data_IF_356984963378
#
_entry.id   IF_356984963378
#
_cell.length_a   1.000
_cell.length_b   1.000
_cell.length_c   1.000
_cell.angle_alpha   90.00
_cell.angle_beta   90.00
_cell.angle_gamma   90.00
#
_symmetry.space_group_name_H-M   'P 1'
#
loop_
_entity.id
_entity.type
_entity.pdbx_description
1 polymer ?
#
# COMPACT_ATOMS: atom_id res chain seq x y z
N UNK A 1 -4.41 -27.09 -16.68
CA UNK A 1 -2.88 -27.07 -16.32
C UNK A 1 -2.16 -25.43 -16.31
N UNK A 2 -2.17 -24.70 -14.85
CA UNK A 2 -1.88 -23.43 -14.90
C UNK A 2 0.05 -23.60 -15.29
N UNK A 3 0.15 -23.04 -16.53
CA UNK A 3 2.12 -22.68 -16.51
C UNK A 3 2.20 -21.97 -15.49
N UNK A 4 3.20 -22.43 -14.61
CA UNK A 4 3.81 -21.47 -13.58
C UNK A 4 4.19 -20.88 -14.42
N UNK A 5 4.91 -19.34 -14.44
CA UNK A 5 5.36 -18.34 -15.39
C UNK A 5 6.64 -17.70 -13.97
N UNK A 6 7.18 -18.45 -13.66
CA UNK A 6 8.33 -18.34 -12.39
C UNK A 6 9.66 -18.48 -13.46
N UNK A 7 10.30 -17.67 -13.94
CA UNK A 7 11.53 -17.66 -13.71
C UNK A 7 12.24 -18.58 -13.07
N UNK A 8 13.03 -19.47 -14.27
CA UNK A 8 13.90 -20.72 -13.52
C UNK A 8 15.47 -19.89 -13.11
N UNK A 9 15.53 -19.21 -14.41
CA UNK A 9 17.21 -18.82 -13.81
C UNK A 9 17.12 -17.33 -14.26
N UNK A 10 18.22 -16.64 -13.57
CA UNK A 10 18.34 -14.97 -13.45
C UNK A 10 20.07 -14.86 -13.50
N UNK A 11 20.79 -14.16 -14.56
CA UNK A 11 21.85 -13.67 -14.49
C UNK A 11 22.82 -13.00 -13.17
N UNK A 12 22.04 -12.52 -11.98
CA UNK A 12 22.68 -11.77 -11.22
C UNK A 12 21.68 -12.31 -10.01
N UNK A 13 20.51 -13.46 -10.21
CA UNK A 13 19.90 -13.66 -8.74
C UNK A 13 20.25 -15.01 -8.84
N UNK A 14 20.64 -15.77 -7.36
CA UNK A 14 20.52 -16.76 -6.77
C UNK A 14 18.89 -17.34 -6.64
N UNK A 15 18.33 -17.84 -7.79
CA UNK A 15 17.01 -18.27 -7.51
C UNK A 15 16.93 -20.15 -6.64
N UNK A 16 16.90 -19.56 -5.26
CA UNK A 16 16.38 -20.69 -4.19
C UNK A 16 15.13 -20.81 -3.97
N UNK A 17 13.98 -21.21 -4.22
CA UNK A 17 12.19 -21.74 -3.58
C UNK A 17 12.22 -22.03 -2.76
N UNK A 18 13.08 -23.20 -1.87
CA UNK A 18 12.79 -23.96 -1.25
C UNK A 18 11.58 -25.12 -1.30
N UNK A 19 10.77 -25.04 -0.39
CA UNK A 19 9.74 -26.06 -0.53
C UNK A 19 8.26 -24.78 -0.52
N UNK A 20 7.32 -25.51 -1.74
CA UNK A 20 5.84 -25.04 -1.96
C UNK A 20 5.33 -24.85 -0.63
N UNK A 21 4.54 -23.15 -0.40
CA UNK A 21 3.83 -23.32 0.90
C UNK A 21 2.45 -22.90 -0.15
N UNK A 22 1.53 -23.67 0.34
CA UNK A 22 0.51 -23.59 0.21
C UNK A 22 -1.19 -22.34 0.42
N UNK A 23 -1.68 -21.86 -0.03
CA UNK A 23 -2.44 -20.65 0.25
C UNK A 23 -3.05 -20.87 -0.38
N UNK A 24 -4.89 -20.26 0.31
CA UNK A 24 -5.64 -20.08 -1.26
C UNK A 24 -6.46 -18.75 -1.41
N UNK A 25 -6.29 -18.85 -2.93
CA UNK A 25 -7.24 -17.40 -3.59
C UNK A 25 -8.72 -17.83 -3.80
N UNK A 26 -9.71 -17.13 -3.58
CA UNK A 26 -10.92 -17.85 -3.83
C UNK A 26 -11.29 -18.95 -3.68
N UNK A 27 -10.97 -19.85 -2.65
CA UNK A 27 -11.29 -20.78 -2.18
C UNK A 27 -10.44 -22.01 -3.51
N UNK A 28 -9.56 -21.80 -4.00
CA UNK A 28 -8.45 -22.30 -4.61
C UNK A 28 -7.06 -22.70 -4.50
N UNK A 29 -6.27 -23.46 -3.81
CA UNK A 29 -5.43 -23.44 -3.60
C UNK A 29 -4.09 -23.42 -4.51
N UNK A 30 -3.38 -22.43 -4.20
CA UNK A 30 -2.58 -21.60 -5.07
C UNK A 30 -1.01 -21.52 -4.30
N UNK A 31 0.35 -22.32 -4.84
CA UNK A 31 1.29 -22.24 -4.77
C UNK A 31 2.09 -20.84 -4.19
N UNK A 32 2.95 -20.98 -3.03
CA UNK A 32 3.38 -19.90 -3.15
C UNK A 32 4.90 -20.42 -2.73
N UNK A 33 6.10 -19.59 -2.91
CA UNK A 33 7.54 -19.77 -2.05
C UNK A 33 7.87 -19.06 -0.55
N UNK A 34 8.76 -19.62 -0.10
CA UNK A 34 9.43 -18.82 1.42
C UNK A 34 9.76 -17.36 0.45
N UNK A 35 9.27 -16.17 1.12
CA UNK A 35 10.08 -15.18 0.80
C UNK A 35 9.40 -14.10 -0.31
N UNK A 36 8.16 -14.95 -1.30
CA UNK A 36 7.27 -14.22 -2.21
C UNK A 36 6.26 -13.21 -1.57
N UNK A 37 5.56 -12.51 -2.38
CA UNK A 37 4.60 -11.66 -1.76
C UNK A 37 3.55 -12.22 -2.38
N UNK A 38 2.47 -11.81 -1.72
CA UNK A 38 0.96 -12.80 -2.45
C UNK A 38 0.80 -12.10 -4.02
N UNK A 39 1.23 -11.34 -4.05
CA UNK A 39 1.06 -10.28 -5.33
C UNK A 39 1.72 -11.02 -6.59
N UNK A 40 3.31 -11.92 -5.92
CA UNK A 40 3.89 -12.19 -6.84
C UNK A 40 3.67 -13.88 -7.43
N UNK A 41 3.48 -14.16 -6.16
CA UNK A 41 2.79 -16.08 -6.40
C UNK A 41 1.38 -15.83 -7.63
N UNK A 42 0.60 -15.11 -6.65
CA UNK A 42 -0.67 -15.11 -7.78
C UNK A 42 -0.39 -14.53 -9.24
N UNK A 43 0.78 -13.46 -9.82
CA UNK A 43 1.50 -13.11 -10.65
C UNK A 43 1.95 -13.87 -11.47
N UNK A 44 2.80 -15.04 -10.93
CA UNK A 44 3.21 -16.45 -11.37
C UNK A 44 2.35 -17.04 -11.63
N UNK A 45 0.80 -17.41 -11.27
CA UNK A 45 -0.22 -18.14 -11.52
C UNK A 45 -0.94 -17.54 -12.64
N UNK A 46 -0.40 -16.68 -13.30
CA UNK A 46 -1.28 -16.24 -14.47
C UNK A 46 -2.36 -14.97 -14.16
N UNK A 47 -2.49 -14.92 -12.75
CA UNK A 47 -3.41 -13.39 -12.69
C UNK A 47 -2.74 -11.91 -12.83
N UNK A 48 -3.45 -11.88 -13.82
CA UNK A 48 -3.31 -10.06 -14.06
C UNK A 48 -4.08 -8.91 -14.02
N UNK A 49 -5.37 -9.39 -13.42
CA UNK A 49 -6.50 -8.71 -12.90
C UNK A 49 -6.47 -8.63 -11.42
N UNK A 50 -5.66 -7.34 -10.90
CA UNK A 50 -5.69 -7.65 -9.30
C UNK A 50 -6.81 -6.42 -8.84
N UNK A 51 -7.27 -6.14 -8.87
CA UNK A 51 -8.37 -5.24 -8.44
C UNK A 51 -9.24 -4.24 -9.65
N UNK A 52 -10.53 -3.40 -9.53
CA UNK A 52 -11.34 -2.79 -10.23
C UNK A 52 -10.78 -1.71 -9.53
N UNK A 53 -11.21 -0.16 -10.34
CA UNK A 53 -11.04 1.04 -10.37
C UNK A 53 -12.26 1.00 -9.19
N UNK A 54 -12.10 2.29 -8.46
CA UNK A 54 -13.40 2.77 -7.23
C UNK A 54 -14.25 3.28 -8.21
N UNK A 55 -13.94 3.96 -9.47
CA UNK A 55 -15.34 4.63 -9.97
C UNK A 55 -15.73 3.69 -11.12
N UNK A 56 -15.30 3.96 -12.22
CA UNK A 56 -15.57 2.83 -12.94
C UNK A 56 -15.33 1.71 -13.64
N UNK A 57 -14.75 0.94 -12.43
CA UNK A 57 -14.43 -0.53 -12.36
C UNK A 57 -13.59 -1.29 -13.33
N UNK A 58 -12.41 -0.45 -13.60
CA UNK A 58 -12.14 -0.91 -14.93
C UNK A 58 -10.87 -1.48 -14.66
N UNK A 59 -10.61 -2.98 -14.89
CA UNK A 59 -9.23 -3.63 -14.55
C UNK A 59 -8.24 -2.94 -14.50
N UNK A 60 -7.34 -3.51 -13.22
CA UNK A 60 -5.75 -2.85 -12.85
C UNK A 60 -5.03 -4.07 -12.48
N UNK A 61 -3.74 -3.99 -12.89
CA UNK A 61 -2.78 -4.66 -12.91
C UNK A 61 -2.08 -4.61 -11.67
N UNK A 62 -1.12 -5.35 -11.24
CA UNK A 62 0.33 -4.47 -10.58
C UNK A 62 0.63 -3.17 -10.94
N UNK A 63 1.14 -2.43 -10.23
CA UNK A 63 1.87 -1.16 -10.70
C UNK A 63 2.86 -0.99 -9.91
N UNK A 64 2.86 -0.41 -8.64
CA UNK A 64 4.11 0.19 -7.80
C UNK A 64 5.02 -0.97 -7.47
N UNK A 65 4.31 -2.07 -6.75
CA UNK A 65 4.76 -2.95 -5.86
C UNK A 65 5.35 -2.37 -4.62
N UNK A 66 5.60 -1.57 -4.61
CA UNK A 66 5.98 -0.79 -2.95
C UNK A 66 5.09 -0.27 -1.94
N UNK A 67 4.06 -0.88 -2.49
CA UNK A 67 2.80 -0.67 -0.97
C UNK A 67 2.48 0.77 -1.24
N UNK A 68 2.32 1.77 -2.07
CA UNK A 68 2.16 3.42 -2.28
C UNK A 68 0.79 3.29 -2.99
N UNK A 69 0.39 2.76 -3.60
CA UNK A 69 -0.63 2.41 -4.86
C UNK A 69 -1.73 1.52 -4.51
N UNK A 70 -3.61 1.66 -5.05
CA UNK A 70 -4.50 0.87 -4.48
C UNK A 70 -4.72 -0.22 -5.71
N UNK A 71 -3.59 -0.88 -6.47
CA UNK A 71 -4.09 -1.32 -7.50
C UNK A 71 -4.04 -2.85 -6.79
N UNK A 72 -3.50 -3.21 -5.88
CA UNK A 72 -3.43 -4.80 -5.12
C UNK A 72 -3.90 -5.44 -3.76
N UNK A 73 -5.67 -3.76 -3.60
CA UNK A 73 -6.36 -4.54 -2.62
C UNK A 73 -6.72 -5.69 -2.49
N UNK A 74 -6.72 -6.75 -1.67
CA UNK A 74 -7.68 -7.99 -1.50
C UNK A 74 -7.82 -8.05 -0.20
N UNK A 75 -8.41 -9.23 -0.01
CA UNK A 75 -8.85 -9.41 1.87
C UNK A 75 -7.58 -10.79 1.84
N UNK A 76 -6.93 -10.48 2.93
CA UNK A 76 -6.24 -11.39 3.46
C UNK A 76 -6.85 -11.86 4.65
N UNK A 77 -7.30 -13.33 4.86
CA UNK A 77 -7.62 -14.31 5.96
C UNK A 77 -8.58 -12.85 7.16
N UNK A 78 -9.68 -12.32 6.52
CA UNK A 78 -10.50 -11.23 6.60
C UNK A 78 -10.50 -9.93 6.75
N UNK A 79 -9.13 -9.37 6.67
CA UNK A 79 -8.75 -8.30 6.71
C UNK A 79 -8.99 -7.48 5.38
N UNK A 80 -9.58 -6.49 4.91
CA UNK A 80 -9.98 -6.23 4.01
C UNK A 80 -9.07 -4.74 3.53
N UNK A 81 -8.75 -4.74 2.50
CA UNK A 81 -7.92 -3.24 2.00
C UNK A 81 -6.18 -3.73 2.34
N UNK A 82 -5.98 -5.38 2.50
CA UNK A 82 -4.43 -5.21 2.47
C UNK A 82 -4.09 -5.52 0.69
N UNK A 83 -2.66 -4.86 1.06
CA UNK A 83 -1.82 -4.65 -0.29
C UNK A 83 -1.52 -5.78 -0.36
N UNK A 84 -1.83 -6.76 -1.19
CA UNK A 84 -0.87 -7.61 -1.17
C UNK A 84 0.54 -8.08 -1.80
N UNK A 85 1.07 -6.88 -2.54
CA UNK A 85 2.92 -6.99 -2.87
C UNK A 85 3.37 -6.54 -1.36
N UNK A 86 2.92 -6.48 -0.07
CA UNK A 86 3.65 -6.04 0.91
C UNK A 86 3.24 -6.86 1.58
N UNK A 87 2.62 -7.95 1.60
CA UNK A 87 2.40 -9.65 2.65
C UNK A 87 2.34 -10.72 1.87
N UNK A 88 3.71 -11.06 2.48
CA UNK A 88 4.98 -12.51 2.15
C UNK A 88 3.51 -13.72 2.53
N UNK A 89 3.88 -14.87 1.61
CA UNK A 89 2.71 -15.88 1.41
C UNK A 89 2.90 -16.64 3.20
N UNK A 90 1.66 -17.18 3.59
CA UNK A 90 1.96 -17.73 4.41
C UNK A 90 0.79 -19.10 4.75
N UNK A 91 1.78 -20.07 5.29
CA UNK A 91 0.78 -21.88 4.81
C UNK A 91 -0.43 -21.17 5.50
N UNK A 92 -1.86 -21.86 4.97
CA UNK A 92 -3.00 -21.42 5.25
C UNK A 92 -4.00 -20.26 5.11
N UNK A 93 -2.85 -19.21 4.21
CA UNK A 93 -3.74 -18.14 4.16
C UNK A 93 -4.49 -18.42 3.19
N UNK A 94 -5.64 -16.85 3.42
CA UNK A 94 -6.95 -16.70 2.70
C UNK A 94 -6.84 -15.72 2.29
N UNK A 95 -6.95 -15.90 0.40
CA UNK A 95 -6.63 -14.45 -0.04
C UNK A 95 -8.28 -14.64 -0.40
N UNK A 96 -8.66 -13.34 -1.20
CA UNK A 96 -10.47 -13.00 -1.48
C UNK A 96 -9.89 -11.73 -2.26
N UNK A 97 -10.05 -11.97 -3.49
CA UNK A 97 -10.86 -10.88 -4.59
C UNK A 97 -11.49 -9.97 -3.60
N UNK A 98 -11.61 -8.41 -3.95
CA UNK A 98 -12.66 -7.45 -3.14
C UNK A 98 -12.75 -6.58 -4.45
N UNK A 99 -13.97 -6.02 -4.29
CA UNK A 99 -14.71 -5.11 -4.90
C UNK A 99 -15.14 -5.43 -6.60
N UNK A 100 -15.43 -6.17 -6.51
CA UNK A 100 -15.73 -6.94 -7.69
C UNK A 100 -16.56 -8.31 -7.83
N UNK A 101 -17.81 -7.93 -9.22
CA UNK A 101 -18.97 -9.26 -8.85
C UNK A 101 -19.47 -9.25 -10.14
N UNK A 102 -19.13 -10.74 -10.38
CA UNK A 102 -19.06 -11.92 -10.12
C UNK A 102 -17.64 -12.20 -9.71
N UNK A 103 -16.78 -11.91 -10.64
CA UNK A 103 -15.22 -11.81 -10.65
C UNK A 103 -14.29 -10.75 -10.85
N UNK A 104 -13.15 -11.13 -10.87
CA UNK A 104 -12.27 -9.68 -10.81
C UNK A 104 -12.21 -9.34 -12.70
N UNK A 105 -12.01 -10.88 -13.68
CA UNK A 105 -12.34 -11.20 -14.81
C UNK A 105 -13.48 -10.46 -15.27
N UNK A 106 -14.20 -10.81 -14.79
CA UNK A 106 -15.85 -10.42 -15.43
C UNK A 106 -16.31 -9.53 -14.09
N UNK A 107 -16.74 -8.42 -14.09
CA UNK A 107 -17.26 -7.59 -13.34
C UNK A 107 -18.60 -6.65 -13.38
N UNK A 108 -19.93 -6.78 -12.92
CA UNK A 108 -21.01 -6.33 -13.63
C UNK A 108 -20.98 -4.56 -13.53
N UNK A 109 -20.24 -3.97 -12.47
CA UNK A 109 -20.28 -2.63 -11.96
C UNK A 109 -19.09 -2.11 -12.73
N UNK A 110 -18.69 -2.79 -14.05
CA UNK A 110 -17.64 -1.89 -14.95
C UNK A 110 -18.78 -1.13 -16.14
N UNK A 111 -20.03 -1.47 -16.27
CA UNK A 111 -21.15 -0.71 -16.95
C UNK A 111 -21.06 0.60 -16.32
N UNK A 112 -20.55 1.09 -15.39
CA UNK A 112 -20.76 2.25 -14.71
C UNK A 112 -19.75 3.40 -15.56
N UNK A 113 -18.50 2.50 -16.59
CA UNK A 113 -17.89 2.99 -17.60
C UNK A 113 -18.55 3.94 -18.86
N UNK A 114 -19.46 3.19 -19.16
CA UNK A 114 -20.22 3.48 -20.43
C UNK A 114 -20.91 4.78 -19.97
N UNK A 115 -21.42 5.31 -18.28
CA UNK A 115 -22.19 6.30 -17.95
C UNK A 115 -21.33 7.19 -17.45
N UNK A 116 -20.03 7.77 -18.02
CA UNK A 116 -18.92 8.23 -17.30
C UNK A 116 -19.46 9.46 -17.35
N UNK A 117 -20.57 10.08 -18.52
CA UNK A 117 -21.16 11.18 -18.82
C UNK A 117 -22.05 11.92 -17.40
N UNK A 118 -22.60 11.41 -16.68
CA UNK A 118 -22.94 10.83 -15.05
C UNK A 118 -22.36 11.16 -14.01
N UNK A 119 -21.02 10.57 -14.74
CA UNK A 119 -19.94 10.59 -13.06
C UNK A 119 -18.48 11.29 -13.40
N UNK A 120 -18.80 12.62 -13.76
CA UNK A 120 -17.81 13.31 -14.41
C UNK A 120 -17.21 13.89 -13.16
N UNK A 121 -15.64 14.28 -13.11
CA UNK A 121 -14.86 15.12 -11.92
C UNK A 121 -15.79 15.61 -11.18
N UNK A 122 -16.18 15.34 -10.09
CA UNK A 122 -16.49 16.45 -8.96
C UNK A 122 -18.39 16.03 -8.55
N UNK A 123 -18.66 14.75 -9.56
CA UNK A 123 -20.23 14.31 -9.78
C UNK A 123 -21.26 13.73 -8.32
N UNK A 124 -20.05 13.77 -7.32
CA UNK A 124 -20.63 13.44 -6.03
C UNK A 124 -21.30 14.39 -5.87
N UNK A 125 -20.11 16.09 -5.81
CA UNK A 125 -20.57 17.42 -4.77
C UNK A 125 -21.46 18.45 -5.81
N UNK A 126 -22.07 17.44 -7.14
CA UNK A 126 -22.84 18.68 -7.99
C UNK A 126 -24.35 17.66 -8.80
N UNK A 127 -24.00 16.59 -8.35
CA UNK A 127 -25.38 15.68 -8.64
C UNK A 127 -25.86 15.07 -7.81
N UNK A 128 -25.27 14.52 -6.99
CA UNK A 128 -25.48 13.73 -5.83
C UNK A 128 -26.21 14.08 -4.43
N UNK A 129 -25.74 15.67 -4.39
CA UNK A 129 -26.04 16.64 -2.96
C UNK A 129 -27.47 16.85 -2.80
N UNK A 130 -28.23 17.05 -3.78
CA UNK A 130 -29.45 17.44 -4.03
C UNK A 130 -30.30 16.99 -4.61
N UNK A 131 -31.72 16.20 -3.73
CA UNK A 131 -32.07 16.49 -2.63
C UNK A 131 -31.02 16.07 -1.42
N UNK A 132 -30.97 17.19 -0.14
CA UNK A 132 -29.86 16.79 0.73
C UNK A 132 -30.75 15.22 1.69
N UNK A 133 -31.85 15.09 1.37
CA UNK A 133 -32.35 13.87 2.32
C UNK A 133 -32.23 12.31 1.21
N UNK A 134 -31.90 12.61 -0.35
CA UNK A 134 -31.47 11.32 -0.63
C UNK A 134 -29.76 11.49 -1.00
N UNK A 135 -29.28 12.20 -0.26
CA UNK A 135 -27.82 12.07 -0.38
C UNK A 135 -27.21 10.61 0.11
N UNK A 136 -27.95 10.49 1.87
CA UNK A 136 -27.11 9.15 2.22
C UNK A 136 -27.88 7.98 1.55
N UNK A 137 -28.74 8.16 1.06
CA UNK A 137 -28.79 7.01 0.02
C UNK A 137 -27.59 6.74 -1.07
N UNK A 138 -27.36 7.61 -1.68
CA UNK A 138 -26.49 7.65 -3.03
C UNK A 138 -25.10 7.47 -1.90
N UNK A 139 -24.62 8.04 -1.12
CA UNK A 139 -23.23 7.78 -0.47
C UNK A 139 -23.30 6.58 0.26
N UNK A 140 -24.22 5.92 0.59
CA UNK A 140 -24.27 4.73 1.33
C UNK A 140 -23.99 3.42 -0.31
N UNK A 141 -24.77 3.77 -1.50
CA UNK A 141 -24.61 2.90 -2.65
C UNK A 141 -22.94 2.97 -2.90
N UNK A 142 -22.82 4.61 -3.43
CA UNK A 142 -21.28 4.88 -3.90
C UNK A 142 -20.48 4.29 -3.32
N UNK A 143 -20.57 4.43 -1.86
CA UNK A 143 -19.13 4.21 -0.76
C UNK A 143 -19.59 2.01 -1.36
N UNK A 144 -20.57 1.64 -1.35
CA UNK A 144 -20.44 0.06 -1.28
C UNK A 144 -19.80 -0.13 -2.83
N UNK A 145 -20.47 0.50 -3.81
CA UNK A 145 -19.66 0.34 -5.25
C UNK A 145 -18.34 0.43 -5.36
N UNK A 146 -17.41 1.60 -4.85
CA UNK A 146 -16.11 2.11 -4.76
C UNK A 146 -15.05 0.71 -3.58
N UNK A 147 -16.22 0.15 -2.87
CA UNK A 147 -15.74 -0.84 -2.14
C UNK A 147 -14.73 -0.93 -0.99
N UNK A 148 -14.52 0.64 -0.90
CA UNK A 148 -13.16 1.14 0.15
C UNK A 148 -14.31 1.53 1.56
N UNK A 149 -14.09 1.19 2.60
CA UNK A 149 -14.25 1.69 4.30
C UNK A 149 -15.29 0.26 4.97
N UNK A 150 -15.04 -1.10 4.24
CA UNK A 150 -15.35 -2.22 4.86
C UNK A 150 -14.23 -2.41 6.20
N UNK A 151 -15.01 -2.49 7.08
CA UNK A 151 -14.25 -2.93 8.45
C UNK A 151 -14.00 -4.13 8.05
N UNK A 152 -13.09 -4.75 8.85
CA UNK A 152 -12.73 -6.34 9.69
C UNK A 152 -13.23 -6.32 10.09
N UNK A 153 -13.96 -7.65 10.41
CA UNK A 153 -14.66 -8.39 11.14
C UNK A 153 -13.96 -9.45 12.37
N UNK A 154 -12.70 -8.88 12.36
CA UNK A 154 -11.75 -9.72 13.22
C UNK A 154 -11.65 -8.92 14.01
N UNK A 155 -12.16 -9.43 15.24
CA UNK A 155 -11.56 -8.60 16.83
C UNK A 155 -10.40 -8.59 16.78
N UNK A 156 -10.00 -7.01 17.37
CA UNK A 156 -8.36 -7.28 17.31
C UNK A 156 -8.45 -7.61 18.77
N UNK A 157 -8.02 -8.84 18.96
CA UNK A 157 -8.24 -8.73 21.00
C UNK A 157 -7.13 -8.03 21.58
N UNK A 158 -5.79 -7.76 20.80
CA UNK A 158 -5.12 -6.85 21.82
C UNK A 158 -5.36 -5.60 21.46
N UNK A 159 -5.40 -4.95 22.81
CA UNK A 159 -5.58 -3.49 22.59
C UNK A 159 -4.66 -3.24 22.34
N UNK A 160 -4.61 -1.72 21.57
CA UNK A 160 -3.29 -0.88 21.21
C UNK A 160 -2.70 -0.68 22.36
N UNK A 161 -1.44 -0.25 22.87
CA UNK A 161 -0.71 0.42 24.14
C UNK A 161 -0.81 1.67 23.66
N UNK A 162 -1.58 2.49 24.63
CA UNK A 162 -1.68 3.97 24.77
C UNK A 162 -0.51 4.79 25.59
N UNK A 163 0.16 5.52 24.57
CA UNK A 163 1.05 6.43 25.70
C UNK A 163 0.68 7.75 25.50
N UNK A 164 0.37 8.55 26.24
CA UNK A 164 0.48 9.74 26.37
C UNK A 164 1.68 11.02 26.50
N UNK A 165 1.75 11.57 25.58
CA UNK A 165 2.83 12.05 25.85
C UNK A 165 3.20 13.60 25.51
N UNK A 166 3.60 14.71 25.59
CA UNK A 166 3.51 16.34 24.93
C UNK A 166 4.42 16.93 24.61
N UNK A 167 5.65 16.34 23.33
CA UNK A 167 6.71 17.08 22.65
C UNK A 167 6.00 18.37 22.23
N UNK A 168 6.95 19.43 22.26
CA UNK A 168 6.89 20.63 21.19
C UNK A 168 6.57 20.24 19.82
N UNK A 169 7.35 19.25 19.12
CA UNK A 169 6.54 19.26 17.41
C UNK A 169 6.83 17.28 17.78
N UNK A 170 5.52 17.35 17.08
CA UNK A 170 4.95 15.74 16.37
C UNK A 170 5.78 15.83 14.92
N UNK A 171 6.62 14.98 14.32
CA UNK A 171 6.53 14.78 13.19
C UNK A 171 5.98 13.39 12.63
N UNK A 172 5.44 13.25 12.26
CA UNK A 172 4.69 12.03 11.61
C UNK A 172 5.07 11.30 9.91
N UNK A 173 5.95 10.31 9.98
CA UNK A 173 6.32 10.00 8.77
C UNK A 173 8.26 10.59 8.90
N UNK A 174 9.01 9.19 8.68
CA UNK A 174 10.71 9.58 8.45
C UNK A 174 10.83 9.83 7.19
N UNK A 175 10.54 10.01 6.28
CA UNK A 175 10.53 10.17 4.94
C UNK A 175 11.77 11.19 4.57
N UNK A 176 12.46 11.63 3.85
CA UNK A 176 13.40 12.75 3.56
C UNK A 176 12.97 14.36 4.16
N UNK A 177 11.37 14.73 4.01
CA UNK A 177 10.97 15.49 4.70
C UNK A 177 10.83 15.58 5.90
N UNK A 178 10.62 14.63 6.43
CA UNK A 178 10.36 14.68 8.30
C UNK A 178 11.36 14.56 8.71
N UNK A 179 12.57 14.17 8.10
CA UNK A 179 13.94 13.96 8.89
C UNK A 179 14.17 15.38 8.67
N UNK A 180 14.49 16.02 7.68
CA UNK A 180 14.72 17.12 7.78
C UNK A 180 13.76 18.14 8.41
N UNK A 181 12.45 18.10 8.53
CA UNK A 181 11.48 19.03 9.53
C UNK A 181 12.11 18.67 11.17
N UNK A 182 12.03 17.19 11.48
CA UNK A 182 12.80 16.91 12.87
C UNK A 182 13.97 17.53 13.05
N UNK A 183 14.94 17.18 12.21
CA UNK A 183 16.69 18.09 12.41
C UNK A 183 16.45 19.47 12.82
N UNK A 184 16.06 20.34 11.50
CA UNK A 184 15.56 21.84 12.11
C UNK A 184 15.12 22.36 13.42
N UNK A 185 13.75 21.64 13.75
CA UNK A 185 12.99 21.85 14.96
C UNK A 185 13.79 21.45 16.24
N UNK A 186 14.63 20.22 16.20
CA UNK A 186 15.64 19.84 17.36
C UNK A 186 17.30 20.88 17.47
N UNK A 187 17.53 21.02 15.93
CA UNK A 187 18.53 22.39 15.86
C UNK A 187 17.60 23.19 17.01
N UNK A 188 16.57 23.79 16.49
CA UNK A 188 15.86 24.63 17.13
C UNK A 188 15.79 24.54 19.00
N UNK A 189 16.48 23.78 19.57
CA UNK A 189 15.84 23.37 21.00
C UNK A 189 14.45 22.92 21.06
N UNK A 190 13.69 22.72 20.45
CA UNK A 190 12.07 21.71 20.29
C UNK A 190 12.27 20.48 20.64
N UNK A 191 11.68 20.14 21.54
CA UNK A 191 11.62 18.43 21.98
C UNK A 191 10.58 18.37 20.69
N UNK A 192 11.56 17.05 20.22
CA UNK A 192 10.83 16.40 18.62
C UNK A 192 10.44 14.72 18.73
N UNK A 193 9.50 14.69 18.59
CA UNK A 193 8.97 12.90 17.86
C UNK A 193 8.57 13.03 16.88
N UNK A 194 9.33 11.89 16.21
CA UNK A 194 9.58 11.41 15.09
C UNK A 194 9.09 9.89 15.26
N UNK A 195 7.66 9.67 14.31
CA UNK A 195 7.61 8.93 14.27
C UNK A 195 7.16 7.98 12.76
N UNK A 196 7.90 6.97 13.22
CA UNK A 196 7.97 5.75 11.50
C UNK A 196 7.31 5.07 11.46
N UNK A 197 6.69 4.16 10.86
CA UNK A 197 6.72 3.22 10.80
C UNK A 197 6.77 1.97 10.86
N UNK A 198 8.22 2.48 9.69
CA UNK A 198 9.28 1.69 8.80
C UNK A 198 10.29 1.17 10.41
N UNK A 199 11.03 0.19 10.26
CA UNK A 199 12.64 0.02 10.79
C UNK A 199 13.69 0.98 10.71
N UNK A 200 13.42 1.55 9.60
CA UNK A 200 14.93 2.49 9.41
C UNK A 200 14.02 4.00 8.13
N UNK A 201 14.13 4.94 9.09
CA UNK A 201 13.71 6.34 8.23
C UNK A 201 14.34 6.70 6.99
N UNK A 202 14.13 7.45 6.28
CA UNK A 202 14.24 7.89 5.08
C UNK A 202 13.36 7.87 3.98
N UNK A 203 12.17 6.63 4.10
CA UNK A 203 11.59 6.50 3.43
C UNK A 203 11.99 6.28 1.82
N UNK A 204 11.34 6.66 1.05
CA UNK A 204 11.47 5.96 -0.83
C UNK A 204 13.11 6.59 -0.86
N UNK A 205 13.66 7.88 -1.04
CA UNK A 205 14.78 7.81 -1.04
C UNK A 205 15.85 7.11 -0.86
N UNK A 206 15.64 6.10 0.42
CA UNK A 206 16.26 4.69 0.49
C UNK A 206 16.67 3.76 -0.89
N UNK A 207 15.33 3.59 -1.66
CA UNK A 207 15.78 3.23 -2.87
C UNK A 207 15.80 3.72 -4.44
N UNK A 208 15.61 5.10 -4.11
CA UNK A 208 16.51 5.53 -5.35
C UNK A 208 17.68 5.39 -5.64
N UNK A 209 17.75 4.95 -7.24
CA UNK A 209 19.34 5.15 -7.13
C UNK A 209 20.23 6.54 -8.42
N UNK A 210 18.89 7.27 -8.28
CA UNK A 210 19.30 8.39 -8.87
C UNK A 210 20.37 9.14 -7.74
N UNK A 211 21.15 10.06 -8.62
CA UNK A 211 22.16 11.26 -7.79
C UNK A 211 22.06 12.26 -7.69
N UNK A 212 21.54 12.96 -6.72
CA UNK A 212 20.97 14.26 -6.39
C UNK A 212 21.90 15.38 -6.02
N UNK A 213 21.94 16.47 -6.29
CA UNK A 213 22.57 17.55 -5.89
C UNK A 213 22.24 18.14 -4.64
N UNK A 214 22.74 18.57 -3.25
CA UNK A 214 22.52 19.16 -2.51
C UNK A 214 22.64 20.82 -2.87
N UNK A 215 21.95 21.73 -2.48
CA UNK A 215 22.32 23.07 -2.34
C UNK A 215 23.74 23.76 -1.77
N UNK A 216 24.13 23.06 -0.51
CA UNK A 216 25.05 23.15 -0.19
C UNK A 216 26.64 22.35 -0.52
N UNK A 217 26.53 21.41 -1.72
CA UNK A 217 27.40 20.45 -2.03
C UNK A 217 27.81 20.37 -3.20
N UNK A 218 28.58 20.74 -3.72
CA UNK A 218 29.08 20.74 -5.16
C UNK A 218 28.98 18.87 -5.34
N UNK A 219 29.08 18.01 -4.57
CA UNK A 219 29.40 17.15 -5.13
C UNK A 219 28.02 16.14 -5.02
N UNK A 220 27.75 15.18 -6.01
CA UNK A 220 26.28 14.50 -6.39
C UNK A 220 26.21 13.56 -5.40
N UNK A 221 25.26 13.02 -3.85
CA UNK A 221 24.83 11.88 -3.51
C UNK A 221 23.91 11.12 -3.90
N UNK A 222 23.91 10.12 -3.61
CA UNK A 222 23.19 8.97 -3.83
C UNK A 222 22.11 9.34 -2.61
N UNK A 223 20.62 8.76 -2.94
CA UNK A 223 19.43 9.26 -1.82
C UNK A 223 19.36 8.56 -0.84
N UNK A 224 19.76 7.21 -0.98
CA UNK A 224 20.33 6.46 0.34
C UNK A 224 21.36 7.02 1.14
N UNK A 225 22.61 7.77 1.06
CA UNK A 225 23.44 8.31 1.35
C UNK A 225 22.99 9.52 2.27
N UNK A 226 21.93 10.79 1.44
CA UNK A 226 21.75 11.75 2.28
C UNK A 226 20.70 11.46 3.06
N UNK A 227 19.13 9.76 2.80
CA UNK A 227 19.26 9.74 3.81
C UNK A 227 19.46 9.19 5.41
N UNK A 228 20.55 8.20 5.01
CA UNK A 228 21.29 8.07 6.37
C UNK A 228 21.75 9.06 6.93
N UNK A 229 22.16 9.97 6.16
CA UNK A 229 22.94 10.65 6.62
C UNK A 229 22.05 11.99 7.96
N UNK A 230 21.06 11.87 7.27
CA UNK A 230 20.01 13.15 7.82
C UNK A 230 18.89 12.23 8.98
N UNK A 231 19.35 10.90 8.91
CA UNK A 231 19.03 9.89 10.13
C UNK A 231 19.93 10.05 11.56
N UNK A 232 21.49 9.93 10.60
CA UNK A 232 21.98 10.03 11.61
C UNK A 232 22.55 11.36 12.56
N UNK A 233 22.21 12.66 12.22
CA UNK A 233 22.09 13.99 12.30
C UNK A 233 20.97 13.59 13.20
N UNK A 234 19.73 13.65 13.22
CA UNK A 234 18.82 13.36 14.03
C UNK A 234 18.72 13.06 14.98
N UNK A 235 19.37 11.34 15.11
CA UNK A 235 19.58 10.55 15.91
C UNK A 235 20.55 11.17 17.36
N UNK A 236 21.62 12.16 17.10
CA UNK A 236 22.45 12.00 17.70
C UNK A 236 21.95 13.99 18.70
N UNK A 237 20.33 14.14 18.15
CA UNK A 237 19.83 15.70 18.87
C UNK A 237 19.61 14.37 20.19
N UNK A 238 19.88 15.19 21.18
CA UNK A 238 19.64 14.78 22.61
C UNK A 238 18.05 15.07 23.04
N UNK A 239 17.47 16.05 21.93
CA UNK A 239 16.39 16.52 22.34
C UNK A 239 15.27 15.59 21.20
N UNK A 240 15.46 14.41 20.31
CA UNK A 240 14.56 14.31 18.85
C UNK A 240 14.65 12.38 19.68
#
# INVERSE_FOLDING_TARGET
>A
MTTDLRISDHPHLKIDRGEAIMFQFNGRPIAGYPGETIAAALYAEGLRIFSRSFKYHRPRSLFCLSGHCSHCLMRVDGIPNVRICRVLVQPGMKVESQNAWPSLKFDVAAVSGYLDFLLRPGFQYRRFIRPRWLYHIWERFLRRMAGIGTLSDIENHTPPRRRTASPEVVVVGGGIAGLAAALHAGQAGAEVWLIEKEDTPGGRIQYDTSKFQLPDSDTRQYGFDIAKKLTQEVMQLANC
#
